data_IF_370903522315
#
_entry.id   IF_370903522315
#
_cell.length_a   1.000
_cell.length_b   1.000
_cell.length_c   1.000
_cell.angle_alpha   90.00
_cell.angle_beta   90.00
_cell.angle_gamma   90.00
#
_symmetry.space_group_name_H-M   'P 1'
#
loop_
_entity.id
_entity.type
_entity.pdbx_description
1 polymer ?
#
# COMPACT_ATOMS: atom_id res chain seq x y z
N UNK A 1 -33.14 10.24 59.13
CA UNK A 1 -33.60 9.16 57.81
C UNK A 1 -32.43 9.61 56.80
N UNK A 2 -31.93 8.25 56.63
CA UNK A 2 -30.52 8.01 55.48
C UNK A 2 -31.58 7.61 54.71
N UNK A 3 -31.62 8.14 53.15
CA UNK A 3 -32.12 7.63 51.95
C UNK A 3 -31.07 6.27 51.26
N UNK A 4 -31.40 4.88 51.52
CA UNK A 4 -30.68 4.44 50.77
C UNK A 4 -31.06 4.38 49.14
N UNK A 5 -30.20 4.89 47.92
CA UNK A 5 -30.05 4.87 46.78
C UNK A 5 -29.88 3.26 46.54
N UNK A 6 -31.42 2.56 46.60
CA UNK A 6 -30.68 1.21 45.59
C UNK A 6 -30.29 1.14 43.93
N UNK A 7 -29.31 1.76 43.70
CA UNK A 7 -28.83 1.58 42.00
C UNK A 7 -28.70 0.02 41.63
N UNK A 8 -29.98 -0.55 40.67
CA UNK A 8 -29.85 -1.34 40.15
C UNK A 8 -29.03 -1.34 39.48
N UNK A 9 -28.17 -2.07 38.84
CA UNK A 9 -26.99 -2.20 38.27
C UNK A 9 -27.69 -3.51 37.49
N UNK A 10 -28.24 -2.71 36.12
CA UNK A 10 -28.59 -3.63 34.72
C UNK A 10 -27.58 -4.31 34.50
N UNK A 11 -27.80 -6.05 34.33
CA UNK A 11 -26.34 -6.38 34.19
C UNK A 11 -26.28 -6.58 32.55
N UNK A 12 -25.19 -5.91 31.88
CA UNK A 12 -25.16 -5.93 30.30
C UNK A 12 -25.22 -7.43 30.15
N UNK A 13 -25.90 -7.62 28.98
CA UNK A 13 -25.89 -9.65 28.37
C UNK A 13 -24.20 -9.09 27.94
N UNK A 14 -23.70 -10.51 27.50
CA UNK A 14 -22.61 -10.71 27.10
C UNK A 14 -22.63 -10.36 25.28
N UNK A 15 -23.99 -10.59 24.27
CA UNK A 15 -24.41 -9.86 23.42
C UNK A 15 -23.90 -8.37 23.51
N UNK A 16 -24.91 -7.84 24.31
CA UNK A 16 -24.61 -6.19 24.34
C UNK A 16 -22.80 -5.64 24.40
N UNK A 17 -22.04 -6.26 25.41
CA UNK A 17 -20.73 -6.18 25.42
C UNK A 17 -20.15 -6.80 24.27
N UNK A 18 -19.97 -7.49 23.59
CA UNK A 18 -19.29 -8.28 22.62
C UNK A 18 -19.90 -6.89 21.32
N UNK A 19 -21.19 -6.36 20.88
CA UNK A 19 -21.66 -5.08 20.03
C UNK A 19 -21.05 -4.36 20.29
N UNK A 20 -21.02 -3.74 21.35
CA UNK A 20 -20.54 -2.13 22.11
C UNK A 20 -18.77 -2.56 21.73
N UNK A 21 -18.22 -3.36 21.95
CA UNK A 21 -16.32 -3.77 21.52
C UNK A 21 -16.37 -4.14 19.81
N UNK A 22 -16.86 -4.73 19.42
CA UNK A 22 -16.97 -4.50 17.63
C UNK A 22 -17.10 -3.14 17.60
N UNK A 23 -18.50 -2.47 17.82
CA UNK A 23 -18.78 -1.05 17.16
C UNK A 23 -17.44 -0.09 17.25
N UNK A 24 -17.02 -0.15 19.15
CA UNK A 24 -15.79 0.93 18.72
C UNK A 24 -14.73 0.55 17.93
N UNK A 25 -14.31 -1.14 17.60
CA UNK A 25 -12.93 -1.23 16.93
C UNK A 25 -13.39 -0.92 15.37
N UNK A 26 -14.60 -1.06 14.87
CA UNK A 26 -14.99 -0.11 13.43
C UNK A 26 -14.44 1.08 13.64
N UNK A 27 -15.56 1.59 15.01
CA UNK A 27 -15.43 3.30 14.92
C UNK A 27 -13.90 3.59 15.21
N UNK A 28 -13.21 2.83 15.81
CA UNK A 28 -11.47 3.20 15.25
C UNK A 28 -10.61 2.77 13.73
N UNK A 29 -11.40 1.82 13.54
CA UNK A 29 -10.92 1.71 12.05
C UNK A 29 -11.12 2.52 11.07
N UNK A 30 -12.46 3.02 11.36
CA UNK A 30 -13.06 4.70 10.62
C UNK A 30 -11.93 5.55 10.56
N UNK A 31 -11.47 6.08 11.41
CA UNK A 31 -10.62 7.21 11.99
C UNK A 31 -8.95 6.50 10.76
N UNK A 32 -8.81 5.68 10.47
CA UNK A 32 -7.67 4.74 9.79
C UNK A 32 -6.12 4.98 10.52
N UNK A 33 -5.27 5.56 10.13
CA UNK A 33 -4.42 5.92 10.71
C UNK A 33 -4.05 6.93 11.20
N UNK A 34 -5.41 7.90 11.97
CA UNK A 34 -5.30 8.96 12.76
C UNK A 34 -5.15 8.39 14.06
N UNK A 35 -5.99 7.60 14.20
CA UNK A 35 -5.79 7.34 15.51
C UNK A 35 -4.66 5.87 15.98
N UNK A 36 -3.88 5.79 15.31
CA UNK A 36 -3.03 4.97 15.35
C UNK A 36 -1.71 5.64 15.89
N UNK A 37 -0.72 5.28 16.92
CA UNK A 37 0.49 5.51 17.24
C UNK A 37 1.44 4.18 18.20
N UNK A 38 2.18 3.84 16.41
CA UNK A 38 2.70 2.45 16.58
C UNK A 38 3.86 1.72 15.47
N UNK A 39 4.40 1.18 15.99
CA UNK A 39 5.73 0.44 15.23
C UNK A 39 5.39 -1.05 15.02
N UNK A 40 5.58 -0.86 13.77
CA UNK A 40 4.82 -2.51 13.32
C UNK A 40 6.03 -2.92 12.22
N UNK A 41 6.30 -4.23 12.41
CA UNK A 41 7.69 -4.59 11.42
C UNK A 41 6.48 -6.17 11.01
N UNK A 42 6.74 -6.65 9.65
CA UNK A 42 5.81 -7.78 9.32
C UNK A 42 6.68 -8.46 7.78
N UNK A 43 6.55 -9.47 7.54
CA UNK A 43 6.94 -10.01 6.21
C UNK A 43 5.93 -10.21 5.52
N UNK A 44 6.15 -10.23 4.19
CA UNK A 44 5.25 -10.85 3.12
C UNK A 44 6.35 -11.23 2.42
N UNK A 45 4.99 -12.65 2.07
CA UNK A 45 5.67 -13.88 0.99
C UNK A 45 4.32 -13.73 0.07
N UNK A 46 4.53 -13.71 -1.54
CA UNK A 46 3.79 -13.95 -2.40
C UNK A 46 3.87 -15.79 -2.67
N UNK A 47 2.75 -16.38 -2.62
CA UNK A 47 2.88 -17.72 -2.63
C UNK A 47 1.96 -18.01 -3.84
N UNK A 48 2.50 -17.10 -5.27
CA UNK A 48 2.04 -17.25 -6.23
C UNK A 48 2.48 -18.75 -7.14
N UNK A 49 1.75 -19.44 -7.46
CA UNK A 49 2.30 -20.70 -8.06
C UNK A 49 3.09 -20.20 -9.58
N UNK A 50 4.26 -20.28 -9.63
CA UNK A 50 4.72 -19.89 -11.01
C UNK A 50 5.30 -21.38 -11.56
N UNK A 51 5.49 -21.21 -12.75
CA UNK A 51 5.83 -22.26 -13.57
C UNK A 51 6.76 -22.50 -14.30
N UNK A 52 8.16 -22.43 -13.80
CA UNK A 52 9.91 -22.29 -14.21
C UNK A 52 9.77 -22.95 -15.43
N UNK A 53 9.14 -23.79 -15.83
CA UNK A 53 9.56 -24.78 -16.60
C UNK A 53 9.10 -24.58 -18.38
N UNK A 54 8.77 -23.13 -18.51
CA UNK A 54 7.85 -22.61 -19.38
C UNK A 54 8.91 -21.46 -19.54
N UNK A 55 10.17 -21.10 -19.44
CA UNK A 55 11.34 -20.42 -18.97
C UNK A 55 12.12 -20.65 -20.83
N UNK A 56 12.50 -21.83 -20.96
CA UNK A 56 13.35 -21.76 -22.27
C UNK A 56 12.34 -21.82 -23.55
N UNK A 57 11.30 -21.73 -23.44
CA UNK A 57 9.99 -21.33 -24.45
C UNK A 57 10.17 -20.42 -24.53
N UNK A 58 9.88 -19.65 -23.21
CA UNK A 58 9.76 -17.89 -23.28
C UNK A 58 10.95 -17.52 -24.10
N UNK A 59 12.09 -17.92 -23.60
CA UNK A 59 13.27 -17.52 -24.14
C UNK A 59 13.82 -17.46 -25.27
N UNK A 60 12.70 -18.50 -26.24
CA UNK A 60 12.95 -19.01 -27.77
C UNK A 60 12.22 -17.46 -28.29
N UNK A 61 10.73 -17.66 -27.41
CA UNK A 61 9.92 -16.67 -28.46
C UNK A 61 10.36 -15.48 -28.12
N UNK A 62 11.08 -14.91 -27.60
CA UNK A 62 11.23 -13.17 -27.09
C UNK A 62 12.98 -12.67 -27.77
N UNK A 63 13.56 -14.12 -28.21
CA UNK A 63 15.20 -13.39 -28.42
C UNK A 63 15.34 -13.00 -29.29
N UNK A 64 14.26 -12.49 -30.14
CA UNK A 64 14.64 -11.42 -31.54
C UNK A 64 13.73 -10.28 -31.04
N UNK A 65 12.70 -10.10 -30.71
CA UNK A 65 11.91 -9.60 -30.06
C UNK A 65 12.08 -8.13 -28.57
N UNK A 66 12.71 -7.53 -28.63
CA UNK A 66 12.93 -7.14 -26.97
C UNK A 66 11.58 -5.98 -26.86
N UNK A 67 10.66 -5.82 -27.64
CA UNK A 67 9.50 -5.30 -26.92
C UNK A 67 8.57 -5.91 -26.95
N UNK A 68 8.75 -7.43 -27.09
CA UNK A 68 7.79 -8.82 -26.81
C UNK A 68 7.13 -8.64 -25.04
N UNK A 69 5.64 -8.68 -25.25
CA UNK A 69 5.05 -8.50 -23.65
C UNK A 69 5.32 -9.43 -22.82
N UNK A 70 5.71 -10.66 -23.20
CA UNK A 70 5.97 -12.46 -22.51
C UNK A 70 7.37 -12.10 -21.82
N UNK A 71 8.33 -11.02 -22.23
CA UNK A 71 9.47 -10.34 -21.34
C UNK A 71 9.93 -10.54 -20.21
N UNK A 72 7.88 -9.63 -19.80
CA UNK A 72 8.01 -9.45 -18.10
C UNK A 72 7.47 -10.70 -17.10
N UNK A 73 6.38 -12.04 -18.14
CA UNK A 73 6.84 -12.97 -17.71
C UNK A 73 8.01 -13.96 -17.38
N UNK A 74 8.73 -13.64 -18.56
CA UNK A 74 10.32 -14.36 -18.48
C UNK A 74 10.89 -13.51 -17.30
N UNK A 75 10.87 -12.69 -17.41
CA UNK A 75 12.41 -11.73 -16.27
C UNK A 75 11.62 -11.92 -14.72
N UNK A 76 9.70 -12.55 -14.92
CA UNK A 76 9.69 -12.73 -12.92
C UNK A 76 9.71 -14.03 -13.23
N UNK A 77 9.67 -14.97 -14.21
CA UNK A 77 10.27 -16.54 -13.97
C UNK A 77 11.64 -16.57 -13.19
N UNK A 78 12.28 -15.97 -14.25
CA UNK A 78 14.16 -15.98 -14.56
C UNK A 78 14.36 -15.67 -12.68
N UNK A 79 13.32 -14.58 -12.27
CA UNK A 79 13.50 -14.22 -11.01
C UNK A 79 13.64 -15.29 -10.09
N UNK A 80 12.23 -15.84 -10.16
CA UNK A 80 11.50 -16.91 -9.18
C UNK A 80 12.31 -18.13 -9.62
N UNK A 81 13.11 -18.48 -10.37
CA UNK A 81 13.98 -19.72 -10.50
C UNK A 81 15.40 -19.04 -9.78
N UNK A 82 15.80 -17.90 -9.43
CA UNK A 82 16.68 -17.52 -9.28
C UNK A 82 16.90 -16.91 -7.49
N UNK A 83 16.32 -16.82 -7.04
CA UNK A 83 15.97 -16.38 -5.68
C UNK A 83 14.82 -16.92 -4.95
N UNK A 84 13.69 -17.53 -5.65
CA UNK A 84 12.68 -18.29 -4.68
C UNK A 84 11.38 -17.16 -5.38
N UNK A 85 10.37 -17.48 -3.79
CA UNK A 85 9.32 -16.67 -4.02
C UNK A 85 9.84 -15.31 -3.68
N UNK A 86 9.18 -13.88 -4.23
CA UNK A 86 9.08 -12.54 -3.49
C UNK A 86 8.97 -12.67 -2.01
N UNK A 87 9.84 -11.73 -1.60
CA UNK A 87 9.94 -11.91 0.09
C UNK A 87 9.94 -10.72 0.19
N UNK A 88 9.55 -10.06 1.34
CA UNK A 88 9.83 -8.36 1.85
C UNK A 88 9.69 -8.39 3.22
N UNK A 89 10.81 -7.40 3.66
CA UNK A 89 10.33 -7.05 5.40
C UNK A 89 9.67 -5.95 5.27
N UNK A 90 8.74 -5.46 5.95
CA UNK A 90 7.84 -3.92 5.99
C UNK A 90 8.20 -3.73 6.98
N UNK A 91 8.20 -2.62 8.16
CA UNK A 91 8.71 -1.75 8.69
C UNK A 91 7.85 -0.46 8.66
N UNK A 92 6.58 -0.35 9.14
CA UNK A 92 5.65 1.36 9.37
C UNK A 92 5.51 1.83 10.73
N UNK A 93 6.06 2.96 10.36
CA UNK A 93 5.89 3.50 11.74
C UNK A 93 4.16 4.62 11.77
N UNK A 94 3.36 4.32 12.64
CA UNK A 94 2.13 5.30 12.09
C UNK A 94 2.38 6.27 13.74
N UNK A 95 1.53 7.80 13.21
CA UNK A 95 1.13 8.75 14.32
C UNK A 95 0.35 9.72 13.76
N UNK A 96 -0.59 9.88 14.14
CA UNK A 96 -1.83 10.32 13.90
C UNK A 96 -1.84 10.63 12.31
N UNK A 97 -2.17 9.61 11.17
CA UNK A 97 -1.76 9.77 10.11
C UNK A 97 -0.77 9.94 9.75
N UNK A 98 0.35 10.14 10.23
CA UNK A 98 1.48 10.63 9.24
C UNK A 98 2.24 9.07 9.92
N UNK A 99 3.34 8.60 8.85
CA UNK A 99 3.56 7.25 8.33
C UNK A 99 5.02 7.69 7.72
N UNK A 100 5.91 6.45 8.03
CA UNK A 100 7.02 6.07 7.21
C UNK A 100 6.78 4.53 7.35
N UNK A 101 7.29 3.98 5.70
CA UNK A 101 7.63 2.52 5.17
C UNK A 101 8.67 2.31 4.89
N UNK A 102 9.55 1.44 5.74
CA UNK A 102 10.28 1.11 5.15
C UNK A 102 10.30 -0.23 4.64
N UNK A 103 10.84 -0.61 3.66
CA UNK A 103 11.00 -1.95 2.57
C UNK A 103 12.72 -2.86 2.06
N UNK A 104 12.44 -3.71 3.00
CA UNK A 104 13.45 -4.25 2.90
C UNK A 104 13.39 -5.79 1.75
N UNK A 105 14.20 -5.46 0.54
CA UNK A 105 14.28 -6.87 -0.06
C UNK A 105 14.93 -8.11 0.85
N UNK A 106 14.34 -9.05 0.38
CA UNK A 106 15.19 -10.31 1.76
C UNK A 106 15.95 -11.24 0.42
N UNK A 107 15.70 -11.85 -0.73
CA UNK A 107 16.42 -12.39 -1.52
C UNK A 107 17.03 -11.70 -2.96
N UNK A 108 16.75 -10.89 -3.45
CA UNK A 108 16.56 -10.35 -5.03
C UNK A 108 17.45 -8.99 -4.74
N UNK A 109 18.71 -9.03 -4.94
CA UNK A 109 19.70 -7.72 -4.81
C UNK A 109 19.41 -6.50 -5.64
N UNK A 110 18.53 -6.88 -6.88
CA UNK A 110 18.06 -6.31 -7.72
C UNK A 110 16.72 -5.91 -7.32
N UNK A 111 15.97 -6.35 -6.72
CA UNK A 111 14.42 -5.56 -5.67
C UNK A 111 14.90 -4.56 -5.22
N UNK A 112 15.09 -3.34 -5.46
CA UNK A 112 15.21 -1.87 -4.82
C UNK A 112 14.81 -2.03 -3.62
N UNK A 113 15.20 -1.56 -2.28
CA UNK A 113 14.72 -1.08 -0.83
C UNK A 113 13.57 -0.01 -1.29
N UNK A 114 13.05 0.21 -0.49
CA UNK A 114 12.15 1.53 -0.75
C UNK A 114 11.76 2.40 0.36
N UNK A 115 11.87 3.04 0.71
CA UNK A 115 11.57 4.28 2.03
C UNK A 115 10.19 4.95 1.49
N UNK A 116 9.31 5.43 2.53
CA UNK A 116 8.31 6.65 2.05
C UNK A 116 8.20 6.92 3.50
N UNK A 117 8.06 8.40 3.42
CA UNK A 117 7.23 8.91 3.91
C UNK A 117 6.13 9.72 3.91
N UNK A 118 4.86 9.67 4.58
CA UNK A 118 4.10 10.95 3.90
C UNK A 118 3.74 11.49 5.24
N UNK A 119 3.05 12.67 5.10
CA UNK A 119 2.67 13.73 6.24
C UNK A 119 1.55 14.54 5.42
N UNK A 120 0.67 14.21 4.62
CA UNK A 120 0.02 14.16 3.93
C UNK A 120 0.08 15.43 2.89
N UNK A 121 0.81 16.76 3.52
CA UNK A 121 1.21 17.87 2.62
C UNK A 121 2.57 17.90 2.11
N UNK A 122 3.64 16.63 2.83
CA UNK A 122 4.97 17.33 2.49
C UNK A 122 5.35 15.39 2.88
N UNK A 123 6.68 15.04 2.39
CA UNK A 123 6.96 13.98 2.81
C UNK A 123 8.18 13.69 1.71
N UNK A 124 8.90 12.86 1.65
CA UNK A 124 9.96 11.89 0.93
C UNK A 124 10.30 10.57 0.83
N UNK A 125 10.83 10.19 -0.47
CA UNK A 125 10.65 9.09 -0.79
C UNK A 125 11.86 8.07 -1.15
N UNK A 126 12.75 7.30 -0.70
CA UNK A 126 14.04 7.08 -1.16
C UNK A 126 13.95 5.64 -1.61
N UNK A 127 14.55 5.72 -2.88
CA UNK A 127 15.29 4.45 -3.85
C UNK A 127 16.75 4.25 -3.60
N UNK A 128 17.42 3.19 -3.75
CA UNK A 128 18.95 3.27 -3.38
C UNK A 128 19.46 3.70 -4.85
N UNK A 129 19.18 4.89 -5.36
CA UNK A 129 19.91 5.65 -6.33
C UNK A 129 18.73 7.08 -6.51
N UNK A 130 17.90 7.61 -5.67
CA UNK A 130 16.97 8.15 -6.08
C UNK A 130 16.51 8.44 -4.19
N UNK A 131 16.81 9.75 -4.28
CA UNK A 131 15.45 10.81 -2.85
C UNK A 131 14.35 11.63 -3.54
N UNK A 132 13.34 11.60 -3.40
CA UNK A 132 12.09 12.61 -3.93
C UNK A 132 11.97 13.22 -2.74
N UNK A 133 11.55 14.53 -2.97
CA UNK A 133 11.27 15.17 -1.86
C UNK A 133 9.68 15.53 -2.55
N UNK A 134 9.02 15.28 -1.78
CA UNK A 134 7.07 16.20 -2.03
C UNK A 134 7.10 16.91 -0.95
N UNK A 135 6.16 18.09 -1.94
CA UNK A 135 5.35 19.34 -1.56
C UNK A 135 3.93 18.59 -1.29
N UNK A 136 3.02 19.76 -0.97
CA UNK A 136 1.76 19.72 -1.07
C UNK A 136 1.56 18.89 -2.45
N UNK A 137 0.13 18.22 -2.25
CA UNK A 137 -0.68 17.04 -3.38
C UNK A 137 -0.77 17.71 -4.67
N UNK A 138 -0.78 19.47 -4.76
CA UNK A 138 -0.72 19.88 -5.78
C UNK A 138 0.62 20.12 -6.73
N UNK A 139 1.93 19.96 -5.68
CA UNK A 139 3.36 19.51 -6.54
C UNK A 139 3.98 18.68 -6.68
N UNK A 140 2.70 17.70 -6.87
CA UNK A 140 3.48 16.53 -7.00
C UNK A 140 3.10 15.96 -8.37
N UNK A 141 4.46 15.46 -8.82
CA UNK A 141 4.70 15.38 -10.49
C UNK A 141 3.42 14.20 -10.64
N UNK A 142 2.91 14.30 -12.17
CA UNK A 142 2.21 13.24 -12.23
C UNK A 142 2.65 11.68 -12.59
N UNK A 143 2.29 11.24 -12.45
CA UNK A 143 2.81 9.69 -12.47
C UNK A 143 3.71 9.18 -11.37
N UNK A 144 4.20 10.49 -9.98
CA UNK A 144 4.40 9.55 -9.03
C UNK A 144 3.36 9.98 -7.94
N UNK A 145 2.82 8.27 -8.01
CA UNK A 145 1.74 8.15 -6.85
C UNK A 145 2.35 7.01 -5.62
N UNK A 146 2.64 8.19 -4.74
CA UNK A 146 2.87 7.84 -3.06
C UNK A 146 1.46 6.86 -2.94
N UNK A 147 0.86 7.52 -3.10
CA UNK A 147 -0.74 6.88 -2.68
C UNK A 147 -0.79 5.62 -2.11
N UNK A 148 -0.34 4.98 -3.84
CA UNK A 148 -0.55 3.26 -3.83
C UNK A 148 0.31 3.14 -2.70
N UNK A 149 1.61 2.59 -2.18
CA UNK A 149 1.75 1.73 -1.47
C UNK A 149 1.64 2.69 0.00
N UNK A 150 1.18 3.30 -0.04
CA UNK A 150 0.44 3.81 1.44
C UNK A 150 -0.60 3.13 1.94
N UNK A 151 -1.42 3.33 0.93
CA UNK A 151 -2.84 2.58 1.28
C UNK A 151 -2.71 1.19 1.45
N UNK A 152 -1.73 0.63 0.68
CA UNK A 152 -1.59 -0.91 0.86
C UNK A 152 -0.86 -1.09 1.84
N UNK A 153 0.04 -0.34 2.49
CA UNK A 153 0.31 -0.68 3.46
C UNK A 153 -0.46 -0.20 4.65
N UNK A 154 -0.95 1.03 5.14
CA UNK A 154 -2.49 1.18 5.70
C UNK A 154 -3.04 -0.37 5.73
N UNK A 155 -3.56 -0.64 5.07
CA UNK A 155 -4.87 -1.73 4.91
C UNK A 155 -3.89 -2.65 5.51
N UNK A 156 -2.25 -3.65 5.11
CA UNK A 156 -2.02 -4.09 5.83
C UNK A 156 -1.80 -4.21 7.30
N UNK A 157 -1.46 -3.07 7.71
CA UNK A 157 -1.17 -2.68 9.36
C UNK A 157 -2.68 -2.85 9.48
N UNK A 158 -3.38 -1.77 9.12
CA UNK A 158 -5.29 -1.99 9.76
C UNK A 158 -5.41 -3.82 9.75
N UNK A 159 -5.20 -4.78 9.08
CA UNK A 159 -5.46 -6.02 8.78
C UNK A 159 -4.56 -6.80 9.48
N UNK A 160 -3.27 -6.61 10.51
CA UNK A 160 -2.98 -7.38 11.71
C UNK A 160 -4.00 -6.73 12.79
N UNK A 161 -4.27 -5.73 12.99
CA UNK A 161 -4.83 -5.28 14.08
C UNK A 161 -6.67 -5.75 14.30
N UNK A 162 -6.99 -5.80 13.14
CA UNK A 162 -8.55 -5.94 13.03
C UNK A 162 -9.28 -6.59 11.43
N UNK A 163 -8.88 -7.42 11.11
CA UNK A 163 -9.02 -8.13 9.62
C UNK A 163 -10.32 -7.57 9.02
N UNK A 164 -10.34 -6.59 7.88
CA UNK A 164 -11.24 -6.14 7.40
C UNK A 164 -12.74 -5.01 8.42
N UNK A 165 -12.23 -4.89 9.42
CA UNK A 165 -12.68 -3.93 10.15
C UNK A 165 -12.87 -2.42 9.58
N UNK A 166 -11.47 -2.01 8.67
CA UNK A 166 -11.06 -0.70 7.91
C UNK A 166 -12.49 -0.76 7.32
N UNK A 167 -12.71 -1.79 6.12
CA UNK A 167 -13.47 -1.75 5.01
C UNK A 167 -15.22 -1.99 5.41
N UNK A 168 -15.23 -2.53 6.81
CA UNK A 168 -17.05 -2.28 7.68
C UNK A 168 -17.03 -0.72 7.81
N UNK A 169 -16.22 -0.15 8.18
CA UNK A 169 -16.50 0.93 8.83
C UNK A 169 -16.63 2.17 7.83
N UNK A 170 -16.81 2.01 6.14
CA UNK A 170 -17.09 2.24 5.16
C UNK A 170 -18.08 2.37 4.88
N UNK A 171 -18.80 1.08 5.40
CA UNK A 171 -19.86 0.86 4.78
C UNK A 171 -21.29 0.66 6.55
N UNK A 172 -22.58 0.36 6.26
CA UNK A 172 -23.42 0.31 6.73
C UNK A 172 -23.76 -1.20 7.47
N UNK A 173 -22.84 -1.51 8.36
CA UNK A 173 -23.45 -3.11 9.22
C UNK A 173 -24.26 -3.56 9.40
N UNK A 174 -25.12 -4.33 8.28
CA UNK A 174 -26.32 -4.47 8.59
C UNK A 174 -27.27 -5.38 9.27
N UNK A 175 -25.88 -6.82 9.73
CA UNK A 175 -26.29 -7.70 10.76
C UNK A 175 -25.00 -7.96 11.46
N UNK A 176 -25.20 -8.21 12.38
CA UNK A 176 -24.28 -8.65 13.48
C UNK A 176 -24.98 -9.78 14.25
N UNK A 177 -24.33 -10.95 14.51
CA UNK A 177 -24.69 -12.25 14.92
C UNK A 177 -23.44 -12.71 15.76
N UNK A 178 -23.56 -13.14 17.04
CA UNK A 178 -23.17 -13.34 17.93
C UNK A 178 -23.62 -15.33 18.49
N UNK A 179 -22.89 -16.02 18.47
CA UNK A 179 -23.53 -17.41 18.91
C UNK A 179 -23.29 -17.60 20.68
N UNK A 180 -23.60 -18.42 21.26
CA UNK A 180 -23.12 -19.13 22.36
C UNK A 180 -21.84 -18.99 22.66
N UNK A 181 -21.20 -19.90 21.35
CA UNK A 181 -19.48 -20.16 21.93
C UNK A 181 -18.65 -18.99 21.95
N UNK A 182 -18.96 -17.57 21.68
CA UNK A 182 -18.59 -16.19 21.44
C UNK A 182 -17.60 -16.37 20.11
N UNK A 183 -18.47 -16.85 19.09
CA UNK A 183 -17.50 -16.46 17.62
C UNK A 183 -19.35 -15.31 17.21
N UNK A 184 -18.57 -14.68 16.58
CA UNK A 184 -19.38 -13.67 15.63
C UNK A 184 -18.93 -13.39 14.18
N UNK A 185 -20.00 -13.04 13.38
CA UNK A 185 -19.94 -12.52 11.94
C UNK A 185 -21.07 -11.01 11.78
N UNK A 186 -20.66 -10.35 11.10
CA UNK A 186 -20.88 -8.88 10.55
C UNK A 186 -20.87 -9.02 9.20
N UNK A 187 -22.13 -8.68 8.87
CA UNK A 187 -22.34 -8.05 7.53
C UNK A 187 -22.80 -7.16 6.87
N UNK A 188 -22.27 -6.92 5.62
CA UNK A 188 -22.10 -5.22 4.89
C UNK A 188 -22.52 -5.58 3.31
N UNK A 189 -23.16 -4.77 3.23
CA UNK A 189 -22.97 -4.48 1.05
C UNK A 189 -22.13 -3.23 1.11
N UNK A 190 -21.32 -3.44 0.55
CA UNK A 190 -20.39 -2.61 -0.51
C UNK A 190 -20.69 -1.82 -1.98
N UNK A 191 -21.02 -0.43 -2.07
CA UNK A 191 -20.99 -0.75 -3.30
C UNK A 191 -19.79 -0.05 -3.97
N UNK A 192 -19.59 -1.04 -4.86
CA UNK A 192 -17.88 -0.49 -5.99
C UNK A 192 -18.58 -0.63 -7.18
N UNK A 193 -17.11 -0.36 -8.12
CA UNK A 193 -17.92 0.51 -9.63
C UNK A 193 -18.56 -1.07 -10.40
N UNK A 194 -18.50 -1.67 -9.81
CA UNK A 194 -18.87 -3.47 -10.76
C UNK A 194 -20.25 -3.93 -9.89
N UNK A 195 -21.01 -2.73 -9.17
CA UNK A 195 -22.16 -3.09 -8.47
C UNK A 195 -21.90 -3.42 -6.77
N UNK A 196 -23.05 -3.75 -5.86
CA UNK A 196 -22.94 -4.09 -4.97
C UNK A 196 -22.71 -5.23 -4.49
N UNK A 197 -21.65 -5.53 -3.63
CA UNK A 197 -21.04 -6.65 -3.13
C UNK A 197 -21.48 -7.10 -1.41
N UNK A 198 -21.42 -8.26 -1.41
CA UNK A 198 -21.39 -8.71 0.01
C UNK A 198 -20.15 -8.65 0.56
N UNK A 199 -19.90 -8.24 2.06
CA UNK A 199 -18.88 -8.52 2.76
C UNK A 199 -19.15 -9.05 3.89
N UNK A 200 -18.27 -9.95 4.47
CA UNK A 200 -18.84 -10.46 5.50
C UNK A 200 -17.31 -10.66 6.34
N UNK A 201 -17.51 -10.35 7.86
CA UNK A 201 -16.09 -10.29 8.88
C UNK A 201 -16.80 -11.53 9.65
N UNK A 202 -15.51 -12.19 10.36
CA UNK A 202 -15.76 -12.71 11.07
C UNK A 202 -14.94 -12.78 12.49
N UNK A 203 -14.79 -13.29 13.42
CA UNK A 203 -13.95 -13.06 14.41
C UNK A 203 -14.70 -13.97 15.93
N UNK A 204 -13.92 -13.86 17.30
CA UNK A 204 -14.23 -14.21 18.54
C UNK A 204 -14.20 -13.30 19.44
N UNK A 205 -15.12 -13.38 20.13
CA UNK A 205 -15.42 -12.52 21.24
C UNK A 205 -15.14 -13.27 22.77
N UNK A 206 -14.22 -12.97 23.39
CA UNK A 206 -13.98 -13.50 25.08
C UNK A 206 -14.52 -12.48 26.17
N UNK A 207 -15.64 -13.09 26.66
CA UNK A 207 -16.03 -12.14 27.64
C UNK A 207 -15.30 -12.25 29.00
N UNK A 208 -14.58 -12.93 29.26
CA UNK A 208 -13.18 -12.82 30.62
C UNK A 208 -12.76 -11.91 30.07
N UNK A 209 -12.02 -11.02 29.18
CA UNK A 209 -11.45 -10.30 28.91
C UNK A 209 -12.25 -8.90 28.27
N UNK A 210 -12.90 -8.63 28.02
CA UNK A 210 -13.78 -7.75 27.39
C UNK A 210 -13.37 -7.36 26.43
N UNK A 211 -12.68 -8.24 25.36
CA UNK A 211 -11.59 -8.03 24.28
C UNK A 211 -12.57 -9.15 23.23
N UNK A 212 -11.77 -8.97 22.18
CA UNK A 212 -12.19 -10.23 21.15
C UNK A 212 -10.88 -10.29 19.68
N UNK A 213 -11.11 -11.00 19.05
CA UNK A 213 -10.41 -11.03 17.94
C UNK A 213 -11.07 -11.16 16.41
N UNK A 214 -10.24 -10.56 15.17
CA UNK A 214 -10.92 -10.66 13.99
C UNK A 214 -10.02 -11.93 13.09
N UNK A 215 -10.97 -12.96 13.05
CA UNK A 215 -10.73 -13.92 12.46
C UNK A 215 -10.69 -14.14 10.65
N UNK A 216 -11.02 -12.79 10.20
CA UNK A 216 -11.00 -12.47 8.90
C UNK A 216 -11.95 -12.15 8.12
N UNK A 217 -11.67 -11.74 6.89
CA UNK A 217 -13.17 -11.46 5.89
C UNK A 217 -13.30 -12.23 4.43
N UNK A 218 -14.18 -12.33 3.88
CA UNK A 218 -14.64 -12.46 2.25
C UNK A 218 -16.05 -11.28 1.83
N UNK A 219 -15.39 -11.12 0.56
CA UNK A 219 -16.00 -10.32 -0.17
C UNK A 219 -16.36 -11.15 -1.58
N UNK A 220 -17.86 -11.05 -1.52
CA UNK A 220 -18.58 -11.59 -2.20
C UNK A 220 -19.30 -11.39 -3.73
N UNK A 221 -19.26 -11.69 -4.82
CA UNK A 221 -19.66 -10.98 -6.03
C UNK A 221 -20.84 -9.89 -5.63
N UNK A 222 -21.91 -10.42 -5.94
CA UNK A 222 -23.09 -10.23 -5.83
C UNK A 222 -24.68 -10.86 -4.64
N UNK A 223 -23.56 -10.61 -3.96
CA UNK A 223 -24.47 -11.44 -2.24
C UNK A 223 -23.64 -12.51 -1.34
N UNK A 224 -24.76 -13.15 -0.31
CA UNK A 224 -24.10 -13.91 0.59
C UNK A 224 -23.86 -15.38 0.21
N UNK A 225 -24.91 -15.56 -0.63
CA UNK A 225 -24.52 -16.94 -1.70
C UNK A 225 -23.90 -17.05 -2.60
N UNK A 226 -23.31 -16.08 -3.42
CA UNK A 226 -22.53 -15.56 -4.55
C UNK A 226 -21.20 -16.25 -4.15
N UNK A 227 -20.14 -16.11 -5.62
CA UNK A 227 -18.92 -16.57 -5.17
C UNK A 227 -17.79 -15.67 -5.00
N UNK A 228 -16.96 -16.38 -4.16
CA UNK A 228 -16.22 -15.54 -3.17
C UNK A 228 -15.03 -15.13 -3.79
N UNK A 229 -14.60 -14.07 -4.58
CA UNK A 229 -13.78 -13.51 -4.92
C UNK A 229 -12.60 -12.75 -4.18
N UNK A 230 -12.64 -12.57 -2.99
CA UNK A 230 -11.75 -12.01 -2.20
C UNK A 230 -11.62 -12.98 -0.75
N UNK A 231 -10.55 -13.52 -0.08
CA UNK A 231 -10.64 -14.02 1.17
C UNK A 231 -9.63 -13.28 1.81
N UNK A 232 -9.60 -12.86 3.03
CA UNK A 232 -8.63 -12.48 4.44
C UNK A 232 -8.92 -13.59 5.28
N UNK A 233 -7.85 -14.48 6.02
CA UNK A 233 -7.62 -15.42 6.99
C UNK A 233 -6.93 -14.38 8.27
N UNK A 234 -7.19 -14.71 9.25
CA UNK A 234 -6.11 -14.08 10.59
C UNK A 234 -6.32 -15.11 11.61
N UNK A 235 -4.61 -15.62 11.83
CA UNK A 235 -4.61 -16.91 12.72
C UNK A 235 -3.42 -16.04 14.13
N UNK A 236 -3.32 -16.90 14.96
CA UNK A 236 -2.14 -17.00 15.86
C UNK A 236 -2.52 -15.39 16.63
N UNK A 237 -4.07 -15.52 17.28
CA UNK A 237 -3.91 -13.86 17.85
C UNK A 237 -3.22 -13.29 18.91
N UNK A 238 -2.41 -12.50 19.37
CA UNK A 238 -1.70 -12.28 20.49
C UNK A 238 -2.93 -11.47 20.99
N UNK A 239 -3.15 -11.15 22.53
CA UNK A 239 -3.34 -10.20 23.84
C UNK A 239 -2.58 -9.16 23.48
N UNK A 240 -2.50 -7.61 22.92
CA UNK A 240 -1.40 -6.68 23.45
C UNK A 240 -2.49 -5.61 23.92
N UNK A 241 -1.35 -5.20 25.10
CA UNK A 241 -2.10 -4.06 26.09
C UNK A 241 -1.86 -3.11 24.93
N UNK A 242 -3.74 -2.10 25.88
CA UNK A 242 -3.37 -1.03 24.97
C UNK A 242 -3.96 -1.14 23.74
N UNK A 243 -4.41 -2.20 22.46
CA UNK A 243 -4.91 -2.64 21.37
C UNK A 243 -6.38 -2.70 22.37
N UNK A 244 -7.47 -2.64 21.26
CA UNK A 244 -9.16 -2.66 21.07
C UNK A 244 -9.21 -4.04 20.80
N UNK A 245 -8.63 -5.03 20.30
CA UNK A 245 -8.49 -6.01 19.57
C UNK A 245 -7.40 -6.98 19.61
N UNK A 246 -7.57 -8.08 19.60
CA UNK A 246 -6.17 -8.82 19.88
C UNK A 246 -5.41 -8.90 18.05
N UNK A 247 -4.30 -8.23 18.27
CA UNK A 247 -3.39 -8.58 16.41
C UNK A 247 -3.42 -10.12 16.68
N UNK A 248 -3.40 -10.18 15.39
CA UNK A 248 -3.38 -11.61 14.39
C UNK A 248 -1.59 -11.18 14.34
N UNK A 249 -1.10 -13.10 14.31
CA UNK A 249 0.25 -13.06 14.13
C UNK A 249 0.86 -13.40 12.65
N UNK A 250 -0.27 -13.92 12.05
CA UNK A 250 -0.35 -14.33 10.35
C UNK A 250 -1.89 -13.55 9.75
N UNK A 251 -1.52 -13.38 8.85
CA UNK A 251 -2.91 -13.33 7.63
C UNK A 251 -2.97 -13.82 6.48
N UNK A 252 -3.26 -14.52 5.76
CA UNK A 252 -3.53 -14.94 4.40
C UNK A 252 -4.62 -14.32 3.42
N UNK A 253 -4.15 -13.75 2.11
CA UNK A 253 -4.89 -13.03 1.58
C UNK A 253 -4.56 -14.00 0.45
N UNK A 254 -5.99 -14.40 -0.45
CA UNK A 254 -6.56 -15.02 -1.69
C UNK A 254 -7.52 -14.06 -2.03
N UNK A 255 -7.06 -13.84 -3.92
CA UNK A 255 -7.94 -12.62 -4.50
C UNK A 255 -7.93 -13.41 -5.83
N UNK A 256 -8.82 -13.38 -6.69
CA UNK A 256 -8.87 -13.15 -7.87
C UNK A 256 -8.23 -12.23 -8.78
N UNK A 257 -8.35 -11.02 -8.52
CA UNK A 257 -7.32 -9.57 -9.06
C UNK A 257 -5.89 -10.08 -8.57
N UNK A 258 -5.06 -10.77 -7.65
CA UNK A 258 -3.80 -10.57 -7.14
C UNK A 258 -3.46 -11.89 -6.68
N UNK A 259 -2.12 -12.32 -6.58
CA UNK A 259 -1.38 -13.42 -6.50
C UNK A 259 -1.70 -13.68 -4.89
N UNK A 260 -2.15 -15.27 -4.04
CA UNK A 260 -1.97 -15.10 -3.04
C UNK A 260 -0.72 -14.70 -2.10
N UNK A 261 -0.99 -14.26 -1.31
CA UNK A 261 0.10 -13.99 -0.04
C UNK A 261 0.00 -13.86 1.46
N UNK A 262 1.49 -14.35 2.12
CA UNK A 262 1.26 -14.48 3.44
C UNK A 262 2.01 -12.99 4.04
N UNK A 263 1.01 -12.79 4.88
CA UNK A 263 2.03 -11.74 5.93
C UNK A 263 1.98 -12.19 7.46
N UNK A 264 3.08 -11.94 8.17
CA UNK A 264 3.64 -12.24 9.14
C UNK A 264 4.14 -11.06 9.81
N UNK A 265 3.30 -11.19 11.21
CA UNK A 265 3.64 -10.31 11.81
C UNK A 265 5.06 -10.44 12.43
N UNK A 266 5.96 -9.55 13.08
CA UNK A 266 7.46 -10.03 13.22
C UNK A 266 7.77 -9.11 14.77
N UNK A 267 7.34 -8.28 15.05
CA UNK A 267 6.84 -7.09 15.33
C UNK A 267 6.09 -6.03 15.89
N UNK A 268 5.40 -5.71 17.35
CA UNK A 268 3.96 -4.54 17.10
C UNK A 268 4.51 -3.97 18.80
N UNK A 269 4.76 -2.73 18.69
CA UNK A 269 5.30 -2.78 20.10
C UNK A 269 4.53 -0.70 19.79
N UNK A 270 4.33 -0.20 20.87
CA UNK A 270 3.98 1.63 21.03
C UNK A 270 5.28 2.19 19.98
N UNK A 271 4.81 3.28 19.81
CA UNK A 271 5.78 4.16 19.10
C UNK A 271 6.45 5.38 20.04
N UNK A 272 7.90 5.53 20.00
CA UNK A 272 8.43 6.37 20.90
C UNK A 272 8.38 7.73 20.06
N UNK A 273 7.57 8.81 20.27
CA UNK A 273 7.77 10.17 20.37
C UNK A 273 9.36 10.20 19.40
N UNK A 274 10.00 10.37 20.18
CA UNK A 274 11.34 10.46 19.67
C UNK A 274 12.03 9.63 18.72
N UNK A 275 11.64 8.63 18.07
CA UNK A 275 12.18 7.42 17.79
C UNK A 275 11.22 8.12 16.47
N UNK A 276 10.16 8.17 16.35
CA UNK A 276 9.48 8.82 14.96
C UNK A 276 10.13 10.04 14.56
N UNK A 277 10.01 11.09 15.22
CA UNK A 277 10.77 12.00 14.82
C UNK A 277 11.90 12.04 13.95
N UNK A 278 12.75 11.27 14.88
CA UNK A 278 14.47 10.90 14.33
C UNK A 278 14.46 9.84 12.90
N UNK A 279 13.66 8.67 13.15
CA UNK A 279 13.40 7.99 11.92
C UNK A 279 12.15 8.85 10.60
N UNK A 280 11.41 9.91 10.98
CA UNK A 280 11.05 10.94 9.73
C UNK A 280 11.46 11.91 9.10
N UNK A 281 12.89 12.25 9.97
CA UNK A 281 13.63 13.35 9.53
C UNK A 281 14.16 13.42 7.81
N UNK A 282 14.48 14.25 7.21
CA UNK A 282 14.77 13.88 5.66
C UNK A 282 16.33 13.91 6.07
N UNK A 283 16.46 12.77 4.96
CA UNK A 283 17.88 12.05 4.42
C UNK A 283 18.96 13.64 4.36
N UNK A 284 19.82 13.78 4.84
CA UNK A 284 21.40 14.21 4.25
C UNK A 284 21.88 13.96 3.53
N UNK A 285 22.27 14.65 2.70
CA UNK A 285 22.90 13.78 1.55
C UNK A 285 24.56 13.28 1.80
N UNK A 286 25.15 13.76 2.67
CA UNK A 286 26.28 12.94 3.59
C UNK A 286 26.07 12.07 4.97
N UNK A 287 24.39 12.14 5.11
CA UNK A 287 24.00 11.35 6.80
C UNK A 287 24.11 10.18 7.09
N UNK A 288 24.14 10.00 8.09
CA UNK A 288 23.53 8.39 8.26
C UNK A 288 22.22 8.35 8.33
N UNK A 289 21.49 7.37 7.90
CA UNK A 289 19.77 7.08 8.35
C UNK A 289 19.80 6.11 9.88
N UNK A 290 19.31 6.21 10.80
CA UNK A 290 19.09 5.24 11.62
C UNK A 290 19.06 4.01 11.57
N UNK A 291 18.15 3.77 10.68
CA UNK A 291 17.95 2.09 9.96
C UNK A 291 18.90 2.20 9.01
N UNK A 292 18.93 2.77 7.89
CA UNK A 292 19.85 2.52 6.53
C UNK A 292 21.46 2.44 6.85
N UNK A 293 21.73 3.19 8.09
CA UNK A 293 22.92 3.78 7.97
C UNK A 293 23.73 4.55 6.73
N UNK A 294 24.48 4.90 5.98
CA UNK A 294 25.14 6.22 5.50
C UNK A 294 24.08 5.72 3.86
N UNK A 295 23.78 7.00 3.19
CA UNK A 295 23.09 7.22 2.22
C UNK A 295 23.69 6.53 0.99
N UNK A 296 23.14 6.37 -0.04
CA UNK A 296 23.49 5.70 -0.99
C UNK A 296 22.99 6.62 -2.66
N UNK A 297 22.19 7.52 -2.39
CA UNK A 297 21.21 7.88 -3.90
C UNK A 297 22.37 8.94 -4.59
N UNK A 298 22.22 9.15 -5.64
CA UNK A 298 23.13 10.07 -6.50
C UNK A 298 22.01 10.97 -7.05
N UNK A 299 20.87 10.30 -6.65
CA UNK A 299 20.13 11.59 -7.39
C UNK A 299 19.07 12.09 -6.83
N UNK A 300 18.78 13.61 -6.47
CA UNK A 300 17.37 14.21 -5.85
C UNK A 300 16.92 15.05 -6.65
N UNK A 301 15.30 14.28 -6.10
CA UNK A 301 14.51 15.03 -7.05
C UNK A 301 13.72 15.68 -6.18
N UNK A 302 13.79 17.36 -6.02
CA UNK A 302 12.66 18.32 -4.92
C UNK A 302 11.71 18.98 -5.56
N UNK A 303 10.52 18.42 -4.99
CA UNK A 303 9.28 18.71 -5.72
C UNK A 303 8.33 19.93 -4.83
N UNK A 304 8.93 19.84 -3.70
CA UNK A 304 8.83 20.73 -2.71
C UNK A 304 8.72 22.48 -3.19
N UNK A 305 8.86 22.85 -4.44
CA UNK A 305 9.09 24.30 -4.93
C UNK A 305 7.68 24.14 -5.98
N UNK A 306 7.69 25.70 -5.87
CA UNK A 306 6.45 25.76 -7.80
C UNK A 306 7.32 24.72 -8.97
N UNK A 307 8.96 24.99 -8.84
CA UNK A 307 9.24 24.40 -10.50
C UNK A 307 10.19 23.23 -9.52
N UNK A 308 10.16 22.25 -10.24
CA UNK A 308 10.91 20.94 -9.95
C UNK A 308 12.54 20.92 -10.00
N UNK A 309 13.03 21.13 -8.63
CA UNK A 309 14.71 21.09 -8.97
C UNK A 309 15.23 19.26 -9.28
N UNK A 310 16.24 19.33 -9.86
CA UNK A 310 16.85 18.11 -9.89
C UNK A 310 18.26 18.24 -9.96
N UNK A 311 18.98 17.68 -8.74
CA UNK A 311 20.52 17.67 -8.45
C UNK A 311 21.12 16.01 -8.77
N UNK A 312 22.31 15.90 -9.32
CA UNK A 312 23.04 15.05 -9.76
C UNK A 312 24.00 14.84 -8.94
N UNK A 313 24.58 13.63 -8.33
CA UNK A 313 25.87 13.48 -8.23
C UNK A 313 26.78 13.55 -8.95
N UNK A 314 27.68 14.21 -9.11
CA UNK A 314 28.73 14.14 -10.01
C UNK A 314 30.06 12.99 -9.67
N UNK A 315 31.23 12.13 -10.40
CA UNK A 315 32.07 10.72 -9.63
C UNK A 315 32.53 11.52 -8.63
N UNK A 316 32.46 12.58 -8.19
CA UNK A 316 33.25 12.99 -6.63
C UNK A 316 31.96 13.15 -5.59
N UNK A 317 30.60 13.09 -5.92
CA UNK A 317 29.77 13.11 -5.00
C UNK A 317 28.90 14.37 -4.92
N UNK A 318 29.44 15.13 -5.32
CA UNK A 318 28.87 16.76 -5.15
C UNK A 318 27.86 16.53 -6.19
N UNK A 319 26.75 17.43 -5.56
CA UNK A 319 25.57 17.08 -6.26
C UNK A 319 25.06 18.62 -7.04
N UNK A 320 24.86 18.47 -8.81
CA UNK A 320 24.92 19.93 -9.26
C UNK A 320 23.28 19.72 -9.82
N UNK A 321 22.98 20.42 -9.96
CA UNK A 321 21.74 21.19 -10.42
C UNK A 321 21.65 20.60 -11.96
N UNK A 322 20.85 20.28 -12.39
CA UNK A 322 20.85 19.67 -14.03
C UNK A 322 19.07 20.10 -14.06
N UNK A 323 18.89 20.67 -15.37
CA UNK A 323 18.14 21.08 -15.74
C UNK A 323 17.09 20.06 -16.71
N UNK A 324 15.95 19.87 -16.26
CA UNK A 324 15.19 18.86 -16.82
C UNK A 324 15.59 18.29 -17.91
N UNK A 325 15.45 19.19 -18.86
CA UNK A 325 15.95 19.35 -20.30
C UNK A 325 17.30 18.36 -20.31
N UNK A 326 18.19 18.44 -19.75
CA UNK A 326 19.63 17.81 -19.38
C UNK A 326 19.83 16.22 -19.10
N UNK A 327 18.59 15.95 -18.58
CA UNK A 327 17.75 14.28 -17.82
C UNK A 327 17.95 13.81 -19.23
N UNK A 328 18.05 12.10 -18.83
CA UNK A 328 18.03 11.30 -20.04
C UNK A 328 16.10 11.27 -20.53
N UNK A 329 15.47 11.53 -19.21
CA UNK A 329 14.09 11.46 -19.49
C UNK A 329 13.59 13.02 -19.99
N UNK A 330 14.33 13.81 -20.35
CA UNK A 330 14.36 15.30 -20.35
C UNK A 330 14.41 15.23 -22.01
N UNK A 331 15.29 14.75 -22.24
CA UNK A 331 15.75 14.69 -23.71
C UNK A 331 14.92 14.16 -24.42
N UNK A 332 14.74 12.57 -24.22
CA UNK A 332 13.42 12.20 -24.85
C UNK A 332 12.35 12.89 -25.03
N UNK A 333 11.47 12.94 -24.33
CA UNK A 333 10.25 14.42 -24.37
C UNK A 333 10.94 15.58 -24.74
N UNK A 334 11.86 15.98 -25.08
CA UNK A 334 12.46 17.39 -26.16
C UNK A 334 12.47 16.68 -26.95
N UNK A 335 12.70 15.40 -27.60
CA UNK A 335 12.96 15.01 -28.85
C UNK A 335 11.88 14.58 -29.38
N UNK A 336 10.48 13.88 -28.72
CA UNK A 336 9.35 13.51 -28.75
C UNK A 336 8.17 15.04 -29.12
N UNK A 337 8.60 16.09 -28.31
CA UNK A 337 7.85 17.11 -28.27
C UNK A 337 8.18 17.35 -30.04
N UNK A 338 9.80 17.84 -30.91
CA UNK A 338 10.17 18.33 -32.08
C UNK A 338 9.63 16.95 -33.01
N UNK A 339 9.40 16.00 -32.56
CA UNK A 339 9.06 15.07 -33.44
C UNK A 339 7.70 15.19 -34.07
N UNK A 340 6.75 15.33 -32.75
CA UNK A 340 5.17 15.77 -32.86
C UNK A 340 4.75 17.36 -33.67
N UNK A 341 5.93 17.93 -33.51
CA UNK A 341 5.57 19.41 -34.49
C UNK A 341 5.87 19.44 -35.62
N UNK A 342 7.40 18.46 -36.11
CA UNK A 342 7.19 18.12 -37.31
C UNK A 342 6.15 17.30 -37.78
N UNK A 343 5.38 16.46 -37.24
CA UNK A 343 4.44 15.65 -37.66
C UNK A 343 3.25 16.79 -37.90
N UNK A 344 2.74 17.71 -36.96
CA UNK A 344 1.51 17.97 -37.19
C UNK A 344 1.62 19.45 -38.37
N UNK A 345 3.20 20.03 -38.49
CA UNK A 345 3.14 20.54 -39.83
C UNK A 345 3.28 19.59 -41.08
N UNK A 346 4.07 18.81 -41.20
CA UNK A 346 3.32 17.63 -42.22
C UNK A 346 2.12 17.52 -42.71
N UNK A 347 1.16 17.18 -41.50
CA UNK A 347 -0.33 17.15 -41.75
C UNK A 347 -0.98 18.60 -42.38
N UNK A 348 -0.74 19.92 -41.28
CA UNK A 348 -1.25 20.84 -41.72
C UNK A 348 -0.56 21.27 -43.91
N UNK A 349 0.69 20.83 -43.91
CA UNK A 349 1.10 21.20 -45.35
C UNK A 349 0.16 20.20 -45.92
N UNK A 350 -0.05 18.78 -45.85
CA UNK A 350 -0.38 18.22 -46.40
C UNK A 350 -2.46 18.31 -46.85
N UNK A 351 -2.74 18.73 -45.83
CA UNK A 351 -4.20 19.06 -46.17
C UNK A 351 -3.84 20.83 -47.03
N UNK A 352 -3.64 21.21 -46.84
CA UNK A 352 -3.21 22.66 -47.72
C UNK A 352 -3.15 22.23 -49.25
N UNK A 353 -2.06 21.26 -49.19
CA UNK A 353 -1.62 20.81 -50.71
C UNK A 353 -3.09 19.87 -51.52
N UNK A 354 -3.73 19.22 -50.36
CA UNK A 354 -5.22 18.37 -50.77
C UNK A 354 -6.48 19.92 -51.42
N UNK A 355 -6.39 20.50 -50.64
CA UNK A 355 -7.11 21.78 -51.34
C UNK A 355 -6.79 22.05 -52.53
N UNK A 356 -5.70 22.50 -52.63
CA UNK A 356 -4.74 23.21 -53.52
C UNK A 356 -5.73 22.58 -54.43
N UNK A 357 -5.12 21.63 -54.32
CA UNK A 357 -5.37 20.20 -55.93
C UNK A 357 -6.86 20.05 -56.09
N UNK A 358 -7.93 20.56 -54.86
CA UNK A 358 -9.08 20.42 -55.23
C UNK A 358 -9.70 21.26 -55.84
N UNK A 359 -9.40 22.49 -55.77
CA UNK A 359 -9.75 24.10 -56.17
C UNK A 359 -9.62 23.95 -57.26
N UNK A 360 -8.50 23.43 -57.97
CA UNK A 360 -7.78 23.05 -59.60
C UNK A 360 -8.35 22.04 -60.06
N UNK A 361 -9.08 21.19 -59.69
CA UNK A 361 -10.13 20.02 -60.26
C UNK A 361 -11.55 20.61 -60.23
N UNK A 362 -12.03 21.40 -59.76
CA UNK A 362 -13.86 21.71 -60.16
C UNK A 362 -13.23 23.70 -60.69
#
# INVERSE_FOLDING_TARGET
MATILVYSTIAITSDEQARAWFDRVVAHARSGLDSLELKITYRVESLEPLDTTQIPALRARVKDFPEHPDRILLDRLERFERFGPEIRTQTVWVRHGQLRISREPTLDPGSFYYDLIDFGDSGWSLTPTQLSLVGTRDSRPRGQSFASPISASALEVHDFIAPGAATLARADVQRFILDPTGRWSAESVLATPAGPRAYVVRGRWDPSRGAGAFAGSQLHESGLDSKVISTLEASDHRPTAGMLSDPASVLMYASQASPPRRATLVALAALDPAEFKAVTARPTLNGSDPIRGPVTFTQINDYTGRDAEYRVADEKREFQTVAVEETPEGRQRAWLRRAGWALAAGILVTIVLLRVKQARSA
#
